data_IF_118828767835
#
_entry.id   IF_118828767835
#
_cell.length_a   1.000
_cell.length_b   1.000
_cell.length_c   1.000
_cell.angle_alpha   90.00
_cell.angle_beta   90.00
_cell.angle_gamma   90.00
#
_symmetry.space_group_name_H-M   'P 1'
#
loop_
_entity.id
_entity.type
_entity.pdbx_description
1 polymer ?
#
# COMPACT_ATOMS: atom_id res chain seq x y z
N UNK A 1 -9.24 13.46 -10.46
CA UNK A 1 -10.46 14.56 -11.19
C UNK A 1 -11.75 13.33 -11.45
N UNK A 2 -11.36 12.27 -11.94
CA UNK A 2 -12.71 11.09 -12.19
C UNK A 2 -13.54 11.49 -11.15
N UNK A 3 -13.33 11.12 -9.66
CA UNK A 3 -14.64 10.62 -8.81
C UNK A 3 -15.08 12.38 -8.42
N UNK A 4 -14.97 12.86 -9.13
CA UNK A 4 -15.47 14.64 -8.39
C UNK A 4 -16.64 15.17 -9.75
N UNK A 5 -16.42 14.97 -10.93
CA UNK A 5 -17.03 15.30 -12.12
C UNK A 5 -18.06 14.65 -12.12
N UNK A 6 -18.97 15.35 -12.51
CA UNK A 6 -20.57 15.55 -12.25
C UNK A 6 -21.46 15.67 -11.16
N UNK A 7 -20.36 15.83 -9.84
CA UNK A 7 -21.01 16.20 -8.41
C UNK A 7 -21.46 17.86 -8.08
N UNK A 8 -22.27 18.08 -7.28
CA UNK A 8 -22.16 19.27 -6.73
C UNK A 8 -21.49 20.00 -5.79
N UNK A 9 -21.08 20.75 -5.06
CA UNK A 9 -20.43 21.03 -4.52
C UNK A 9 -20.98 21.73 -3.61
N UNK A 10 -20.72 21.27 -1.77
CA UNK A 10 -21.45 21.90 -0.76
C UNK A 10 -20.84 23.23 -0.61
N UNK A 11 -20.25 23.51 -0.56
CA UNK A 11 -19.40 25.25 -0.32
C UNK A 11 -18.82 26.01 -1.38
N UNK A 12 -18.64 26.63 -0.99
CA UNK A 12 -17.75 28.07 -2.64
C UNK A 12 -15.88 27.18 -2.02
N UNK A 13 -15.45 26.88 -3.31
CA UNK A 13 -14.37 26.78 -3.26
C UNK A 13 -13.51 27.75 -4.24
N UNK A 14 -12.79 28.74 -3.69
CA UNK A 14 -11.82 29.80 -3.99
C UNK A 14 -10.57 29.52 -4.16
N UNK A 15 -9.86 29.63 -4.96
CA UNK A 15 -8.41 30.28 -5.67
C UNK A 15 -7.79 30.12 -4.26
N UNK A 16 -6.81 29.38 -4.02
CA UNK A 16 -5.66 29.48 -2.94
C UNK A 16 -4.87 30.77 -2.48
N UNK A 17 -4.32 31.14 -4.03
CA UNK A 17 -3.86 32.34 -4.02
C UNK A 17 -4.08 33.73 -3.95
N UNK A 18 -4.86 34.09 -5.72
CA UNK A 18 -6.12 35.03 -5.74
C UNK A 18 -7.39 35.19 -5.51
N UNK A 19 -7.59 34.43 -4.24
CA UNK A 19 -9.09 34.71 -3.82
C UNK A 19 -10.46 34.15 -4.87
N UNK A 20 -9.95 33.80 -6.39
CA UNK A 20 -11.07 34.24 -7.34
C UNK A 20 -11.97 33.02 -6.84
N UNK A 21 -13.13 32.85 -7.36
CA UNK A 21 -14.15 31.62 -7.15
C UNK A 21 -13.55 31.01 -8.06
N UNK A 22 -13.54 29.39 -8.03
CA UNK A 22 -13.66 28.61 -8.72
C UNK A 22 -15.14 28.01 -9.00
N UNK A 23 -15.55 27.43 -8.16
CA UNK A 23 -17.20 27.15 -7.93
C UNK A 23 -17.66 27.91 -6.85
N UNK A 24 -19.38 28.22 -7.17
CA UNK A 24 -20.07 27.92 -6.17
C UNK A 24 -20.76 26.85 -5.05
N UNK A 25 -21.46 27.41 -4.25
CA UNK A 25 -22.51 26.36 -3.49
C UNK A 25 -23.52 26.22 -4.54
N UNK A 26 -23.90 24.90 -4.56
CA UNK A 26 -24.93 24.42 -5.45
C UNK A 26 -24.34 24.21 -7.19
N UNK A 27 -23.88 24.43 -7.11
CA UNK A 27 -22.67 24.26 -8.90
C UNK A 27 -22.30 22.93 -9.28
N UNK A 28 -22.40 22.49 -10.62
CA UNK A 28 -21.93 21.22 -11.16
C UNK A 28 -20.29 21.60 -11.09
N UNK A 29 -19.62 20.36 -10.50
CA UNK A 29 -18.46 20.12 -11.16
C UNK A 29 -18.25 19.96 -12.25
N UNK A 30 -17.57 20.29 -13.44
CA UNK A 30 -17.66 19.64 -14.63
C UNK A 30 -16.43 19.38 -15.02
N UNK A 31 -16.00 19.23 -15.70
CA UNK A 31 -14.12 18.53 -16.18
C UNK A 31 -13.37 19.67 -16.05
N UNK A 32 -13.81 20.45 -16.73
CA UNK A 32 -12.86 22.10 -16.27
C UNK A 32 -12.94 22.41 -14.81
N UNK A 33 -13.93 22.63 -14.45
CA UNK A 33 -13.34 23.06 -12.86
C UNK A 33 -12.93 21.89 -11.81
N UNK A 34 -12.78 20.57 -12.15
CA UNK A 34 -12.10 19.11 -11.50
C UNK A 34 -10.65 19.50 -12.35
N UNK A 35 -10.43 20.08 -13.36
CA UNK A 35 -8.96 20.58 -13.67
C UNK A 35 -8.09 21.52 -12.77
N UNK A 36 -9.35 22.38 -13.03
CA UNK A 36 -8.80 23.50 -12.17
C UNK A 36 -8.72 23.42 -11.04
N UNK A 37 -9.30 22.59 -10.09
CA UNK A 37 -8.63 21.96 -8.81
C UNK A 37 -7.81 20.92 -8.49
N UNK A 38 -7.16 20.18 -9.74
CA UNK A 38 -5.88 19.95 -10.06
C UNK A 38 -4.65 20.94 -10.32
N UNK A 39 -4.53 21.47 -11.02
CA UNK A 39 -3.91 22.59 -11.65
C UNK A 39 -3.49 23.21 -10.00
N UNK A 40 -4.36 23.24 -9.06
CA UNK A 40 -4.35 24.63 -8.37
C UNK A 40 -3.83 23.81 -6.69
N UNK A 41 -4.06 22.53 -6.81
CA UNK A 41 -3.27 21.43 -5.73
C UNK A 41 -4.66 21.43 -4.30
N UNK A 42 -5.81 21.74 -5.33
CA UNK A 42 -6.69 21.18 -3.93
C UNK A 42 -7.13 19.54 -3.71
N UNK A 43 -7.04 19.35 -3.22
CA UNK A 43 -6.76 18.42 -2.23
C UNK A 43 -8.11 17.81 -1.95
N UNK A 44 -8.88 18.41 -1.20
CA UNK A 44 -10.34 18.28 -0.55
C UNK A 44 -11.62 19.42 -1.09
N UNK A 45 -12.55 18.75 -1.51
CA UNK A 45 -13.61 19.56 -1.78
C UNK A 45 -14.89 18.94 -1.00
N UNK A 46 -15.84 19.34 -0.23
CA UNK A 46 -17.49 19.09 0.18
C UNK A 46 -17.95 19.09 -0.70
N UNK A 47 -18.34 17.94 -1.17
CA UNK A 47 -19.61 17.74 -2.57
C UNK A 47 -21.04 17.52 -1.30
N UNK A 48 -22.09 17.76 -2.08
CA UNK A 48 -23.30 16.51 -2.00
C UNK A 48 -22.88 15.43 -2.03
N UNK A 49 -24.08 14.57 -0.76
CA UNK A 49 -23.85 12.96 -1.10
C UNK A 49 -25.22 12.45 -1.40
N UNK A 50 -25.63 11.77 -1.75
CA UNK A 50 -26.63 10.78 -1.84
C UNK A 50 -27.17 10.38 0.35
N UNK A 51 -26.07 9.81 0.39
CA UNK A 51 -26.28 9.80 2.18
C UNK A 51 -26.62 10.45 2.79
N UNK A 52 -26.52 12.25 2.92
CA UNK A 52 -26.49 13.20 3.06
C UNK A 52 -28.08 13.98 2.73
N UNK A 53 -28.64 13.51 2.13
CA UNK A 53 -29.87 14.13 1.84
C UNK A 53 -31.01 13.68 2.57
N UNK A 54 -31.42 15.15 3.28
CA UNK A 54 -32.85 14.89 3.61
C UNK A 54 -33.91 15.02 2.93
N UNK A 55 -34.35 14.16 1.27
CA UNK A 55 -35.46 14.01 0.93
C UNK A 55 -35.95 12.67 1.75
N UNK A 56 -37.45 12.87 1.87
CA UNK A 56 -38.45 12.39 2.66
C UNK A 56 -38.66 11.01 1.89
N UNK A 57 -38.65 11.53 0.11
CA UNK A 57 -39.21 10.03 -0.46
C UNK A 57 -38.04 10.58 -1.54
N UNK A 58 -37.63 9.70 -2.21
CA UNK A 58 -36.58 9.43 -2.93
C UNK A 58 -34.55 10.21 -2.60
N UNK A 59 -34.18 10.97 -3.29
CA UNK A 59 -33.44 11.62 -3.23
C UNK A 59 -33.67 12.92 -4.23
N UNK A 60 -32.86 14.50 -3.89
CA UNK A 60 -33.07 15.07 -4.68
C UNK A 60 -31.89 15.61 -6.01
N UNK A 61 -32.47 15.91 -6.79
CA UNK A 61 -31.72 16.42 -8.01
C UNK A 61 -29.46 16.64 -7.58
N UNK A 62 -29.98 17.79 -6.48
CA UNK A 62 -28.44 18.14 -6.60
C UNK A 62 -27.50 16.93 -5.62
N UNK A 63 -28.30 16.08 -4.80
CA UNK A 63 -27.76 15.09 -4.39
C UNK A 63 -27.23 13.95 -5.13
N UNK A 64 -27.67 13.86 -6.17
CA UNK A 64 -27.44 12.70 -6.78
C UNK A 64 -26.57 13.47 -8.05
N UNK A 65 -26.69 14.68 -8.38
CA UNK A 65 -26.07 15.17 -9.57
C UNK A 65 -26.09 15.21 -11.28
N UNK A 66 -24.92 15.06 -12.01
CA UNK A 66 -24.99 14.25 -13.49
C UNK A 66 -25.51 12.87 -13.29
N UNK A 67 -26.14 13.10 -14.33
CA UNK A 67 -26.76 11.39 -15.39
C UNK A 67 -25.30 11.44 -15.89
N UNK A 68 -24.73 10.40 -15.31
CA UNK A 68 -23.51 9.86 -16.15
C UNK A 68 -23.66 9.03 -17.94
N UNK A 69 -24.88 8.65 -17.82
CA UNK A 69 -25.47 8.02 -19.56
C UNK A 69 -25.71 9.30 -20.19
N UNK A 70 -26.53 10.26 -19.62
CA UNK A 70 -26.80 11.70 -21.01
C UNK A 70 -25.81 12.69 -20.60
N UNK A 71 -25.20 12.83 -19.69
CA UNK A 71 -24.02 13.77 -19.82
C UNK A 71 -24.52 14.96 -19.30
N UNK A 72 -26.05 15.19 -18.54
CA UNK A 72 -27.07 16.24 -17.89
C UNK A 72 -26.99 16.03 -16.84
N UNK A 73 -27.43 16.96 -15.86
CA UNK A 73 -27.94 17.28 -14.69
C UNK A 73 -29.34 16.20 -14.68
N UNK A 74 -29.32 15.35 -13.81
CA UNK A 74 -30.50 14.34 -13.55
C UNK A 74 -31.76 14.99 -13.39
N UNK A 75 -32.64 14.37 -14.46
CA UNK A 75 -33.74 14.40 -15.17
C UNK A 75 -35.04 14.20 -13.49
N UNK A 76 -36.02 15.31 -12.92
CA UNK A 76 -36.95 14.75 -12.07
C UNK A 76 -37.56 13.41 -12.71
N UNK A 77 -37.83 12.27 -11.72
CA UNK A 77 -38.41 11.42 -11.95
C UNK A 77 -37.37 10.30 -12.41
N UNK A 78 -35.92 10.34 -12.43
CA UNK A 78 -35.08 9.50 -12.72
C UNK A 78 -35.10 8.04 -12.06
N UNK A 79 -35.32 6.64 -11.79
CA UNK A 79 -35.20 5.65 -11.01
C UNK A 79 -33.65 5.62 -10.96
N UNK A 80 -32.87 6.54 -9.90
CA UNK A 80 -31.75 6.43 -9.63
C UNK A 80 -31.48 5.13 -8.69
N UNK A 81 -32.25 4.64 -8.17
CA UNK A 81 -31.83 3.51 -7.10
C UNK A 81 -31.92 1.85 -8.59
N UNK A 82 -32.82 1.76 -9.33
CA UNK A 82 -32.71 0.97 -10.31
C UNK A 82 -31.19 1.12 -10.87
N UNK A 83 -30.94 1.82 -11.57
CA UNK A 83 -29.53 2.52 -12.22
C UNK A 83 -28.35 2.00 -11.32
N UNK A 84 -28.00 2.58 -10.12
CA UNK A 84 -26.93 2.16 -9.57
C UNK A 84 -27.19 0.51 -8.80
N UNK A 85 -28.64 -0.17 -8.96
CA UNK A 85 -28.51 -1.54 -8.74
C UNK A 85 -27.55 -2.24 -9.99
N UNK A 86 -28.35 -1.78 -11.50
CA UNK A 86 -27.64 -2.13 -12.51
C UNK A 86 -26.53 -2.25 -13.04
N UNK A 87 -25.92 -1.03 -12.58
CA UNK A 87 -24.54 -0.16 -12.65
C UNK A 87 -23.07 -1.12 -11.89
N UNK A 88 -23.70 -1.93 -10.83
CA UNK A 88 -22.95 -3.01 -9.94
C UNK A 88 -23.10 -4.28 -10.22
N UNK A 89 -24.73 -4.89 -10.58
CA UNK A 89 -25.10 -6.37 -10.62
C UNK A 89 -25.01 -6.57 -11.83
N UNK A 90 -25.18 -5.78 -13.00
CA UNK A 90 -24.58 -6.20 -14.14
C UNK A 90 -22.84 -6.57 -14.78
N UNK A 91 -21.67 -5.51 -14.79
CA UNK A 91 -20.61 -5.39 -14.71
C UNK A 91 -20.39 -6.14 -13.45
N UNK A 92 -20.89 -6.53 -12.35
CA UNK A 92 -20.31 -8.18 -11.17
C UNK A 92 -20.62 -8.92 -11.83
N UNK A 93 -21.69 -9.73 -12.38
CA UNK A 93 -21.83 -10.83 -13.20
C UNK A 93 -20.92 -11.02 -14.36
N UNK A 94 -20.70 -9.90 -15.31
CA UNK A 94 -20.37 -10.19 -16.33
C UNK A 94 -18.29 -10.84 -16.23
N UNK A 95 -18.34 -9.81 -15.07
CA UNK A 95 -16.78 -9.67 -14.40
C UNK A 95 -17.05 -11.27 -14.05
N UNK A 96 -17.05 -11.94 -13.02
CA UNK A 96 -17.03 -13.60 -12.83
C UNK A 96 -17.06 -13.74 -13.72
N UNK A 97 -18.47 -14.05 -14.39
CA UNK A 97 -17.77 -14.96 -16.47
C UNK A 97 -16.71 -14.67 -16.59
N UNK A 98 -16.44 -13.31 -16.90
CA UNK A 98 -15.11 -13.56 -17.45
C UNK A 98 -13.81 -14.11 -16.89
N UNK A 99 -14.04 -13.73 -15.88
CA UNK A 99 -12.67 -14.76 -14.43
C UNK A 99 -12.59 -15.62 -14.85
N UNK A 100 -13.82 -16.36 -14.38
CA UNK A 100 -13.78 -18.09 -14.66
C UNK A 100 -13.67 -18.19 -16.22
N UNK A 101 -13.74 -17.50 -17.36
CA UNK A 101 -13.80 -18.60 -18.71
C UNK A 101 -12.61 -17.83 -19.30
N UNK A 102 -12.02 -16.66 -18.85
CA UNK A 102 -10.44 -16.17 -19.37
C UNK A 102 -9.50 -17.22 -18.04
N UNK A 103 -10.07 -17.54 -16.79
CA UNK A 103 -9.16 -17.91 -16.01
C UNK A 103 -8.39 -19.34 -16.33
N UNK A 104 -8.03 -19.84 -17.89
CA UNK A 104 -7.28 -20.64 -18.11
C UNK A 104 -5.96 -19.60 -18.55
N UNK A 105 -6.10 -18.59 -19.17
CA UNK A 105 -4.72 -17.72 -19.62
C UNK A 105 -4.67 -16.87 -18.29
N UNK A 106 -3.32 -17.69 -17.12
CA UNK A 106 -2.90 -16.96 -15.95
C UNK A 106 -2.17 -15.47 -16.49
N UNK A 107 -3.05 -14.25 -17.02
CA UNK A 107 -2.47 -13.00 -17.10
C UNK A 107 -1.84 -12.68 -15.41
N UNK A 108 -0.31 -13.41 -15.56
CA UNK A 108 0.33 -12.51 -14.52
C UNK A 108 0.71 -11.09 -15.33
N UNK A 109 -0.38 -10.16 -14.63
CA UNK A 109 -0.53 -8.76 -14.93
C UNK A 109 1.18 -8.41 -14.43
N UNK A 110 2.07 -7.98 -15.10
CA UNK A 110 3.35 -8.18 -14.34
C UNK A 110 3.18 -7.47 -13.01
N UNK A 111 3.33 -7.70 -12.01
CA UNK A 111 3.28 -7.36 -10.71
C UNK A 111 4.38 -6.24 -10.82
N UNK A 112 4.43 -4.88 -10.67
CA UNK A 112 5.49 -3.72 -10.66
C UNK A 112 6.33 -4.25 -9.47
N UNK A 113 7.15 -4.54 -9.47
CA UNK A 113 8.35 -4.97 -7.95
C UNK A 113 8.85 -3.81 -8.34
N UNK A 114 8.59 -2.55 -9.15
CA UNK A 114 9.59 -1.79 -9.23
C UNK A 114 8.95 0.11 -9.49
N UNK A 115 9.38 0.60 -9.02
CA UNK A 115 9.47 2.37 -8.90
C UNK A 115 10.77 2.98 -9.82
N UNK A 116 9.70 3.47 -11.30
CA UNK A 116 10.66 4.71 -12.12
C UNK A 116 10.23 6.12 -11.90
N UNK A 117 10.99 7.19 -11.71
CA UNK A 117 10.65 8.57 -12.12
C UNK A 117 10.07 8.45 -13.67
N UNK A 118 9.05 9.80 -13.44
CA UNK A 118 8.20 9.47 -14.37
C UNK A 118 9.07 10.74 -15.40
N UNK A 119 9.58 11.61 -14.84
CA UNK A 119 10.71 13.15 -15.03
C UNK A 119 11.52 13.26 -14.08
N UNK A 120 12.49 14.33 -14.67
CA UNK A 120 13.79 14.54 -14.33
C UNK A 120 13.49 15.23 -12.78
N UNK A 121 14.02 15.23 -11.77
CA UNK A 121 14.21 15.54 -10.62
C UNK A 121 15.14 15.03 -9.46
N UNK A 122 14.69 16.09 -7.95
CA UNK A 122 15.74 15.13 -6.92
C UNK A 122 14.44 14.67 -6.07
N UNK A 123 15.05 13.21 -5.46
CA UNK A 123 14.57 12.32 -4.81
C UNK A 123 14.54 13.04 -2.94
N UNK A 124 13.29 12.70 -2.65
CA UNK A 124 12.86 13.34 -1.19
C UNK A 124 12.86 12.34 -0.26
N UNK A 125 13.16 12.19 0.26
CA UNK A 125 12.14 11.01 1.71
C UNK A 125 11.11 11.41 2.62
N UNK A 126 9.81 11.18 2.21
CA UNK A 126 8.73 12.20 2.74
C UNK A 126 8.95 11.08 4.03
N UNK A 127 8.79 10.79 5.73
CA UNK A 127 8.38 9.89 6.53
C UNK A 127 9.12 7.92 6.32
N UNK A 128 10.59 8.11 5.83
CA UNK A 128 10.82 7.24 4.88
C UNK A 128 11.88 6.59 6.14
N UNK A 129 11.87 5.51 7.21
CA UNK A 129 12.72 5.33 7.71
C UNK A 129 13.72 3.76 7.11
N UNK A 130 15.17 3.84 6.54
CA UNK A 130 15.77 2.69 5.77
C UNK A 130 17.04 2.30 6.92
N UNK A 131 17.43 1.17 6.83
CA UNK A 131 18.55 0.73 7.28
C UNK A 131 19.47 0.51 6.38
N UNK A 132 20.65 0.34 6.42
CA UNK A 132 21.46 0.21 5.82
C UNK A 132 21.43 -1.10 5.64
N UNK A 133 21.53 -2.56 4.58
CA UNK A 133 21.68 -3.75 4.71
C UNK A 133 23.33 -4.05 4.88
N UNK A 134 23.94 -5.45 5.07
CA UNK A 134 25.35 -5.94 4.83
C UNK A 134 25.72 -5.66 3.45
N UNK A 135 24.94 -5.53 2.31
CA UNK A 135 24.86 -5.31 0.49
C UNK A 135 25.00 -4.51 0.53
N UNK A 136 25.00 -2.81 1.38
CA UNK A 136 25.37 -1.41 1.00
C UNK A 136 24.13 -1.15 0.78
N UNK A 137 22.96 -1.73 0.30
CA UNK A 137 21.55 -1.80 0.16
C UNK A 137 20.61 -1.06 1.52
N UNK A 138 19.91 0.15 0.94
CA UNK A 138 19.31 0.94 1.78
C UNK A 138 17.82 0.12 1.67
N UNK A 139 17.06 -0.62 3.03
CA UNK A 139 16.29 -1.35 2.77
C UNK A 139 14.99 -0.07 3.63
N UNK A 140 13.76 -0.12 3.17
CA UNK A 140 12.77 0.59 4.16
C UNK A 140 11.95 -0.33 4.98
N UNK A 141 12.44 0.26 6.30
CA UNK A 141 11.46 -0.49 7.53
C UNK A 141 10.07 0.42 8.38
N UNK A 142 9.93 0.84 7.43
CA UNK A 142 8.12 1.58 7.84
C UNK A 142 7.24 1.30 6.54
N UNK A 143 6.06 1.23 7.00
CA UNK A 143 5.05 1.27 6.58
C UNK A 143 4.51 2.32 5.65
N UNK A 144 4.56 3.36 5.89
CA UNK A 144 4.08 4.40 5.79
C UNK A 144 5.46 5.15 5.10
N UNK A 145 5.77 4.72 4.62
CA UNK A 145 7.06 5.21 3.58
C UNK A 145 6.76 5.83 2.49
N UNK A 146 7.10 7.36 2.02
CA UNK A 146 6.65 8.07 1.10
C UNK A 146 7.86 8.41 0.24
N UNK A 147 8.49 8.35 -0.82
CA UNK A 147 9.39 9.19 -1.80
C UNK A 147 8.61 10.51 -2.66
N UNK A 148 8.83 11.35 -2.80
CA UNK A 148 8.58 12.69 -3.17
C UNK A 148 9.41 12.65 -4.39
N UNK A 149 9.00 12.99 -5.68
CA UNK A 149 10.32 13.68 -6.73
C UNK A 149 10.10 15.36 -7.11
N UNK A 150 10.96 16.22 -6.65
CA UNK A 150 11.29 17.58 -6.51
C UNK A 150 11.50 18.54 -8.13
N UNK A 151 10.97 19.39 -8.47
CA UNK A 151 11.54 19.81 -9.85
C UNK A 151 12.66 20.24 -9.37
N UNK A 152 13.30 21.55 -10.20
CA UNK A 152 14.62 22.46 -10.21
C UNK A 152 13.71 23.38 -9.20
N UNK A 153 12.47 23.77 -8.75
CA UNK A 153 12.11 24.60 -8.23
C UNK A 153 11.94 24.21 -6.94
N UNK A 154 12.14 23.06 -6.09
CA UNK A 154 11.81 22.83 -5.02
C UNK A 154 10.14 22.30 -4.63
N UNK A 155 9.34 22.46 -5.81
CA UNK A 155 8.06 21.52 -6.23
C UNK A 155 7.78 20.59 -6.30
N UNK A 156 6.92 19.29 -5.30
CA UNK A 156 6.52 17.61 -5.29
C UNK A 156 5.81 17.66 -6.63
N UNK A 157 6.60 17.37 -7.54
CA UNK A 157 5.93 17.03 -9.28
C UNK A 157 5.19 14.76 -9.07
N UNK A 158 6.05 14.50 -8.23
CA UNK A 158 5.68 13.34 -8.21
C UNK A 158 5.46 12.58 -6.46
N UNK A 159 4.48 12.05 -6.02
CA UNK A 159 4.98 10.93 -4.89
C UNK A 159 4.17 9.60 -4.93
N UNK A 160 5.50 8.57 -4.20
CA UNK A 160 5.22 7.50 -4.77
C UNK A 160 4.98 6.93 -3.10
N UNK A 161 3.88 6.08 -2.89
CA UNK A 161 3.93 5.37 -1.91
C UNK A 161 5.03 4.31 -1.87
N UNK A 162 5.91 3.99 -1.20
CA UNK A 162 6.80 2.61 -0.72
C UNK A 162 6.60 1.70 -0.09
N UNK A 163 6.49 0.53 -0.50
CA UNK A 163 6.14 -0.51 0.32
C UNK A 163 7.25 -1.18 1.88
N UNK A 164 6.80 -1.52 2.77
CA UNK A 164 7.85 -2.10 3.29
C UNK A 164 8.71 -3.09 3.16
N UNK A 165 9.86 -3.12 3.20
CA UNK A 165 11.00 -4.16 2.48
C UNK A 165 11.36 -3.95 1.51
N UNK A 166 10.90 -2.72 0.67
CA UNK A 166 11.88 -2.41 -0.40
C UNK A 166 13.08 -1.89 -0.52
N UNK A 167 13.83 -2.12 -1.24
CA UNK A 167 15.36 -1.62 -2.04
C UNK A 167 15.35 -0.68 -2.31
N UNK A 168 15.60 0.33 -1.60
CA UNK A 168 15.91 1.77 -2.39
C UNK A 168 17.58 1.91 -2.91
N UNK A 169 17.23 1.95 -4.65
CA UNK A 169 18.57 2.52 -5.15
C UNK A 169 19.32 4.04 -5.48
N UNK A 170 18.52 4.64 -5.17
CA UNK A 170 19.17 6.23 -5.17
C UNK A 170 18.50 6.65 -3.90
N UNK A 171 19.77 7.64 -3.20
CA UNK A 171 19.79 8.72 -1.61
C UNK A 171 19.09 9.79 -2.04
N UNK A 172 18.68 10.42 -0.76
CA UNK A 172 17.67 11.43 -0.43
C UNK A 172 18.49 12.66 -0.70
N UNK A 173 17.99 13.61 -1.74
CA UNK A 173 18.19 14.41 -1.94
C UNK A 173 19.04 13.94 -3.66
N UNK A 174 19.27 12.46 -3.97
CA UNK A 174 20.11 12.67 -5.39
C UNK A 174 19.30 13.17 -6.93
N UNK A 175 19.71 13.36 -7.78
CA UNK A 175 19.19 13.61 -8.85
C UNK A 175 19.03 12.53 -9.67
N UNK A 176 17.56 12.72 -10.33
CA UNK A 176 17.11 11.25 -10.81
C UNK A 176 16.31 11.65 -12.42
N UNK A 177 16.61 11.13 -13.56
CA UNK A 177 16.13 11.36 -14.66
C UNK A 177 14.94 10.65 -15.13
N UNK A 178 14.81 11.03 -15.65
CA UNK A 178 13.14 10.02 -16.31
C UNK A 178 13.28 9.01 -16.65
N UNK A 179 12.45 7.74 -16.37
CA UNK A 179 12.73 6.20 -16.43
C UNK A 179 13.87 5.61 -15.50
N UNK A 180 14.18 6.36 -14.85
CA UNK A 180 15.41 5.57 -13.93
C UNK A 180 15.01 4.95 -12.17
N UNK A 181 15.06 3.93 -12.44
CA UNK A 181 14.35 2.69 -11.50
C UNK A 181 14.76 3.48 -9.94
N UNK A 182 14.45 4.04 -9.07
CA UNK A 182 14.52 4.42 -7.50
C UNK A 182 14.53 3.42 -6.55
N UNK A 183 13.50 2.63 -6.44
CA UNK A 183 13.05 1.66 -5.22
C UNK A 183 12.56 0.02 -6.35
N UNK A 184 12.73 -0.91 -5.38
CA UNK A 184 12.55 -2.23 -6.17
C UNK A 184 12.03 -2.90 -4.95
N UNK A 185 10.80 -4.35 -4.74
CA UNK A 185 10.78 -5.17 -4.02
C UNK A 185 10.22 -6.30 -5.16
N UNK A 186 9.99 -7.76 -4.01
CA UNK A 186 9.63 -8.52 -4.10
C UNK A 186 7.94 -8.64 -3.93
N UNK A 187 7.37 -8.51 -5.33
CA UNK A 187 5.56 -8.11 -5.03
C UNK A 187 5.07 -9.95 -4.79
N UNK A 188 5.94 -10.77 -4.47
CA UNK A 188 5.24 -12.24 -4.01
C UNK A 188 5.55 -12.60 -2.62
N UNK A 189 6.50 -11.70 -2.05
CA UNK A 189 6.94 -12.19 -1.03
C UNK A 189 6.62 -10.54 -0.14
N UNK A 190 5.94 -10.62 1.78
CA UNK A 190 6.43 -9.78 2.46
C UNK A 190 7.12 -10.04 3.29
N UNK A 191 8.74 -9.51 3.64
CA UNK A 191 9.44 -9.58 4.87
C UNK A 191 9.32 -9.37 6.23
N UNK A 192 9.77 -9.85 6.59
CA UNK A 192 10.07 -9.31 7.92
C UNK A 192 11.60 -9.25 8.39
N UNK A 193 12.08 -7.68 8.88
CA UNK A 193 13.54 -7.34 8.35
C UNK A 193 13.57 -7.22 10.14
N UNK A 194 14.91 -6.98 10.58
CA UNK A 194 15.48 -6.53 12.08
C UNK A 194 15.98 -5.23 11.92
N UNK A 195 15.58 -3.94 12.56
CA UNK A 195 15.89 -3.15 12.17
C UNK A 195 17.73 -2.47 13.29
N UNK A 196 17.70 -3.70 14.19
CA UNK A 196 18.93 -3.63 14.98
C UNK A 196 19.77 -5.32 14.69
N UNK A 197 20.94 -4.36 14.97
CA UNK A 197 22.15 -5.16 14.96
C UNK A 197 22.22 -6.23 16.05
N UNK A 198 22.16 -7.39 16.13
CA UNK A 198 22.49 -8.27 16.68
C UNK A 198 22.17 -9.77 17.05
N UNK A 199 22.00 -10.50 17.87
CA UNK A 199 21.64 -12.09 18.19
C UNK A 199 19.98 -12.38 18.15
N UNK A 200 19.99 -13.39 17.13
CA UNK A 200 18.92 -14.29 17.34
C UNK A 200 18.46 -15.41 17.90
N UNK A 201 16.97 -14.91 18.80
CA UNK A 201 16.08 -16.00 19.83
C UNK A 201 15.26 -16.29 19.49
N UNK A 202 14.68 -17.40 19.41
CA UNK A 202 14.00 -17.82 18.84
C UNK A 202 12.71 -18.12 20.56
N UNK A 203 11.38 -17.76 20.13
CA UNK A 203 10.74 -18.13 21.22
C UNK A 203 9.66 -18.52 21.12
N UNK A 204 9.04 -19.71 21.32
CA UNK A 204 7.87 -20.78 20.72
C UNK A 204 8.07 -21.01 19.64
N UNK A 205 9.11 -21.19 18.58
CA UNK A 205 9.44 -21.41 17.46
C UNK A 205 10.13 -23.05 17.88
N UNK A 206 9.66 -24.16 17.71
CA UNK A 206 9.76 -25.16 17.58
C UNK A 206 9.55 -26.56 17.00
N UNK A 207 10.48 -27.47 16.17
CA UNK A 207 10.14 -28.22 14.77
C UNK A 207 9.39 -29.40 15.70
N UNK A 208 8.39 -29.28 14.73
CA UNK A 208 6.76 -30.43 14.48
C UNK A 208 5.74 -29.59 15.70
N UNK A 209 6.31 -28.80 16.18
CA UNK A 209 4.78 -28.11 17.20
C UNK A 209 4.40 -26.76 16.71
N UNK A 210 5.70 -25.84 16.40
CA UNK A 210 4.99 -24.45 15.79
C UNK A 210 5.75 -24.06 14.26
N UNK A 211 6.86 -25.41 14.15
CA UNK A 211 7.44 -25.15 12.81
C UNK A 211 7.64 -26.43 12.32
N UNK A 212 7.57 -26.20 11.23
CA UNK A 212 7.66 -27.49 9.96
C UNK A 212 9.07 -27.43 8.93
N UNK A 213 9.47 -28.48 8.88
CA UNK A 213 10.48 -28.29 7.74
C UNK A 213 9.69 -29.09 6.30
N UNK A 214 9.64 -27.97 5.52
CA UNK A 214 8.89 -28.63 3.87
C UNK A 214 10.32 -28.61 3.37
N UNK A 215 10.40 -29.88 2.49
CA UNK A 215 11.22 -30.01 1.32
C UNK A 215 10.42 -29.71 -0.15
N UNK A 216 10.78 -29.08 -0.77
CA UNK A 216 10.32 -27.96 -1.92
C UNK A 216 10.79 -29.23 -2.94
N UNK A 217 9.61 -29.63 -3.96
CA UNK A 217 9.73 -30.99 -4.53
C UNK A 217 10.78 -30.87 -5.51
N UNK A 218 11.25 -29.50 -6.20
CA UNK A 218 11.64 -29.58 -7.81
C UNK A 218 12.94 -29.00 -7.31
N UNK A 219 12.97 -28.13 -6.13
CA UNK A 219 14.75 -27.66 -6.14
C UNK A 219 15.64 -28.71 -4.95
N UNK A 220 14.62 -29.34 -4.23
CA UNK A 220 15.23 -30.18 -3.05
C UNK A 220 15.58 -29.35 -1.58
N UNK A 221 15.34 -27.81 -2.24
CA UNK A 221 15.39 -27.49 -0.63
C UNK A 221 14.67 -27.25 0.16
N UNK A 222 14.95 -27.71 1.73
CA UNK A 222 14.14 -27.61 2.60
C UNK A 222 13.82 -26.48 3.15
N UNK A 223 13.07 -25.35 3.50
CA UNK A 223 12.46 -24.30 4.06
C UNK A 223 11.99 -24.70 5.21
N UNK A 224 11.87 -23.64 6.03
CA UNK A 224 11.43 -24.37 7.54
C UNK A 224 10.37 -22.83 7.10
N UNK A 225 9.19 -23.60 7.90
CA UNK A 225 7.73 -22.59 7.81
C UNK A 225 6.91 -22.72 9.04
N UNK A 226 6.63 -21.69 9.56
CA UNK A 226 5.87 -21.73 10.55
C UNK A 226 4.39 -21.97 10.16
N UNK A 227 4.05 -23.13 11.42
CA UNK A 227 2.82 -23.68 11.37
C UNK A 227 2.02 -23.33 12.41
N UNK A 228 0.68 -23.46 12.47
CA UNK A 228 -0.34 -22.97 13.18
C UNK A 228 0.31 -23.74 14.52
N UNK A 229 0.26 -22.79 16.21
CA UNK A 229 -0.20 -23.56 16.95
C UNK A 229 -0.92 -24.39 17.78
N UNK A 230 -0.13 -25.78 17.82
CA UNK A 230 -1.48 -26.82 18.88
C UNK A 230 -2.14 -26.23 19.73
N UNK A 231 -1.64 -25.21 20.44
CA UNK A 231 -1.83 -24.73 21.84
C UNK A 231 -1.62 -22.97 21.64
N UNK A 232 -2.97 -22.63 22.30
CA UNK A 232 -3.27 -21.41 21.50
C UNK A 232 -2.49 -20.19 22.64
N UNK A 233 -1.84 -20.99 23.83
CA UNK A 233 -0.80 -20.09 24.19
C UNK A 233 0.95 -19.68 23.65
N UNK A 234 0.94 -20.46 22.71
CA UNK A 234 1.92 -20.38 22.52
C UNK A 234 2.20 -19.19 20.65
N UNK A 235 2.88 -18.16 20.87
CA UNK A 235 3.20 -16.95 20.11
C UNK A 235 4.55 -17.53 19.35
N UNK A 236 4.40 -17.94 18.62
CA UNK A 236 6.37 -17.77 17.80
C UNK A 236 6.07 -16.53 17.32
N UNK A 237 7.67 -16.49 17.74
CA UNK A 237 8.39 -14.72 17.41
C UNK A 237 9.75 -15.06 17.65
N UNK A 238 10.67 -14.17 17.16
CA UNK A 238 12.18 -13.62 16.98
C UNK A 238 12.42 -12.57 17.73
N UNK A 239 13.06 -12.91 19.38
CA UNK A 239 13.67 -11.85 19.53
C UNK A 239 15.14 -11.57 19.58
N UNK A 240 15.57 -9.96 19.15
CA UNK A 240 16.66 -9.87 18.65
C UNK A 240 17.54 -9.57 20.04
N UNK A 241 18.49 -10.07 20.53
CA UNK A 241 19.18 -9.70 21.78
C UNK A 241 20.76 -9.49 21.14
N UNK A 242 20.86 -7.45 22.18
CA UNK A 242 21.82 -7.28 22.11
C UNK A 242 23.51 -8.10 22.55
N UNK A 243 24.09 -8.13 21.64
CA UNK A 243 25.55 -9.04 21.86
C UNK A 243 26.28 -8.80 23.62
N UNK A 244 26.72 -7.42 23.62
CA UNK A 244 27.16 -6.77 24.52
C UNK A 244 26.05 -5.88 25.85
N UNK A 245 24.83 -5.57 25.89
CA UNK A 245 24.32 -5.33 26.97
C UNK A 245 23.73 -6.39 27.28
N UNK A 246 24.08 -6.18 29.02
CA UNK A 246 23.21 -7.20 29.90
C UNK A 246 22.44 -5.89 31.14
N UNK A 247 21.22 -6.95 31.35
CA UNK A 247 20.76 -5.61 32.00
C UNK A 247 21.28 -5.82 33.57
N UNK A 248 20.48 -4.98 34.19
CA UNK A 248 20.88 -5.62 36.03
C UNK A 248 20.91 -6.83 36.29
N UNK A 249 20.22 -7.94 35.71
CA UNK A 249 20.00 -8.98 36.69
C UNK A 249 20.44 -9.81 35.68
N UNK A 250 21.67 -9.18 34.71
CA UNK A 250 22.60 -10.77 33.55
C UNK A 250 22.09 -11.11 32.81
N UNK A 251 20.74 -10.78 32.78
CA UNK A 251 19.95 -11.28 31.34
C UNK A 251 20.70 -10.53 30.02
N UNK A 252 20.74 -11.05 28.68
CA UNK A 252 20.55 -9.96 27.30
C UNK A 252 19.52 -9.26 27.16
N UNK A 253 19.94 -8.02 27.06
CA UNK A 253 18.92 -7.20 26.72
C UNK A 253 18.48 -7.34 25.39
N UNK A 254 17.10 -7.37 25.53
CA UNK A 254 15.87 -7.70 24.32
C UNK A 254 15.55 -6.66 23.76
N UNK A 255 16.30 -6.22 21.98
CA UNK A 255 16.04 -5.11 21.38
C UNK A 255 14.96 -4.70 21.08
N UNK A 256 14.56 -5.96 20.54
CA UNK A 256 12.95 -5.87 19.69
C UNK A 256 12.31 -7.44 19.55
N UNK A 257 11.21 -7.37 19.26
CA UNK A 257 10.40 -8.51 18.88
C UNK A 257 9.74 -8.19 17.96
N UNK A 258 9.55 -10.42 17.00
CA UNK A 258 8.90 -9.84 15.43
C UNK A 258 8.34 -10.92 15.67
N UNK A 259 6.89 -11.13 15.84
CA UNK A 259 5.97 -11.82 15.52
C UNK A 259 5.78 -12.62 14.23
N UNK A 260 5.80 -14.10 14.43
CA UNK A 260 5.82 -15.11 13.32
C UNK A 260 4.37 -15.51 12.99
N UNK A 261 3.69 -14.79 11.81
CA UNK A 261 2.33 -15.36 11.62
C UNK A 261 2.54 -16.90 11.02
N UNK A 262 1.59 -17.92 11.06
CA UNK A 262 1.74 -19.32 10.13
C UNK A 262 1.80 -18.50 8.64
N UNK A 263 2.45 -20.05 8.42
CA UNK A 263 2.88 -19.93 6.57
C UNK A 263 4.13 -18.92 6.53
N UNK A 264 5.13 -18.28 7.40
CA UNK A 264 5.64 -17.77 7.09
C UNK A 264 7.34 -18.72 7.31
N UNK A 265 7.62 -18.47 6.40
CA UNK A 265 9.27 -18.86 6.39
C UNK A 265 10.48 -18.27 6.40
N UNK A 266 11.09 -19.05 7.40
CA UNK A 266 12.30 -18.53 8.17
C UNK A 266 13.26 -18.92 7.58
N UNK A 267 13.96 -17.68 7.34
CA UNK A 267 15.85 -17.51 6.65
C UNK A 267 17.11 -17.53 7.32
N UNK A 268 16.51 -16.90 8.97
CA UNK A 268 17.18 -17.31 9.83
C UNK A 268 17.51 -18.64 11.20
N UNK A 269 18.74 -18.80 11.60
CA UNK A 269 18.45 -19.95 12.41
C UNK A 269 18.37 -19.23 14.00
N UNK A 270 18.49 -20.33 14.84
CA UNK A 270 18.25 -19.78 16.68
C UNK A 270 20.12 -19.21 16.41
N UNK A 271 20.23 -18.48 17.26
CA UNK A 271 21.73 -17.77 17.88
C UNK A 271 22.42 -17.08 16.73
N UNK A 272 21.72 -17.00 15.56
CA UNK A 272 22.33 -16.13 14.38
C UNK A 272 22.65 -14.94 13.86
N UNK A 273 23.93 -14.99 13.97
CA UNK A 273 23.78 -13.25 14.25
C UNK A 273 23.84 -12.08 12.91
N UNK A 274 22.70 -11.28 13.04
CA UNK A 274 22.40 -10.21 12.36
C UNK A 274 22.73 -9.09 12.27
N UNK A 275 22.77 -8.38 11.19
CA UNK A 275 22.76 -7.13 11.02
C UNK A 275 21.68 -6.54 10.37
N UNK A 276 21.56 -5.05 10.65
CA UNK A 276 20.12 -4.39 10.54
C UNK A 276 19.71 -4.33 9.32
N UNK A 277 18.59 -4.57 8.82
CA UNK A 277 17.59 -4.70 7.56
C UNK A 277 17.79 -5.90 7.12
N UNK A 278 18.84 -7.35 7.89
CA UNK A 278 18.33 -8.67 7.19
C UNK A 278 17.16 -9.35 7.51
N UNK A 279 16.82 -9.56 6.35
CA UNK A 279 15.43 -11.05 6.45
C UNK A 279 15.81 -11.76 7.39
N UNK A 280 14.87 -11.56 8.57
CA UNK A 280 14.03 -12.69 9.76
C UNK A 280 13.41 -14.03 8.98
N UNK A 281 12.52 -13.97 8.08
CA UNK A 281 11.32 -14.17 7.73
C UNK A 281 10.95 -13.85 6.32
N UNK A 282 10.28 -14.64 5.47
CA UNK A 282 9.75 -14.13 3.74
C UNK A 282 8.33 -14.58 4.29
N UNK A 283 6.64 -14.18 3.93
CA UNK A 283 5.81 -14.41 3.79
C UNK A 283 5.80 -14.27 2.85
N UNK A 284 5.19 -15.81 1.78
CA UNK A 284 4.38 -15.75 0.36
C UNK A 284 3.22 -14.72 0.85
N UNK A 285 2.62 -13.96 0.14
CA UNK A 285 2.01 -13.77 0.03
C UNK A 285 0.95 -14.64 -0.90
N UNK A 286 -0.11 -15.20 -0.39
CA UNK A 286 -1.25 -15.54 -0.86
C UNK A 286 -1.82 -14.86 -2.18
N UNK A 287 -1.17 -14.92 -3.21
CA UNK A 287 -1.94 -14.53 -4.01
C UNK A 287 -3.06 -15.41 -4.19
N UNK A 288 -4.08 -14.80 -4.18
CA UNK A 288 -5.85 -15.53 -3.66
C UNK A 288 -5.54 -16.64 -4.24
N UNK A 289 -4.82 -17.74 -3.55
CA UNK A 289 -5.52 -19.01 -4.17
C UNK A 289 -6.36 -19.54 -4.14
N UNK A 290 -7.25 -18.70 -4.68
CA UNK A 290 -8.80 -19.42 -5.60
C UNK A 290 -8.15 -20.74 -6.04
N UNK A 291 -8.86 -21.86 -5.54
CA UNK A 291 -9.18 -23.20 -5.82
C UNK A 291 -10.41 -22.79 -6.23
#
# INVERSE_FOLDING_TARGET
>A
VDRIVGRISLERVLHPDTNEKIVDMNEEITEEIAQKFQEQGIEKVKIRSLLTCESKKGVCKLCYGRNMSTGALVELGEAAGIIAAQSIGEPGTQLTMRTFHIGGIAMRGAERSKLEAKNDGIIRFNNLKSVMNKEESLVVVNRNANIAILDHRGREIEHYQVPYGAKILAADGEEVKARQEFAEWDPFNTFILTEDTGVVRFHDVALGVTMEEIQDEFTGLVSRVITEPKDEKMQPRIEIIAARKRDEKNRPVVLKKYFLPSGANLEVKDEDKLYAGEVLAKIPREVARTK
#
